data_IF_071822007004
#
_entry.id   IF_071822007004
#
_cell.length_a   1.000
_cell.length_b   1.000
_cell.length_c   1.000
_cell.angle_alpha   90.00
_cell.angle_beta   90.00
_cell.angle_gamma   90.00
#
_symmetry.space_group_name_H-M   'P 1'
#
loop_
_entity.id
_entity.type
_entity.pdbx_description
1 polymer ?
#
# COMPACT_ATOMS: atom_id res chain seq x y z
N UNK A 1 49.75 9.23 -12.07
CA UNK A 1 48.88 10.75 -12.35
C UNK A 1 47.32 10.52 -12.02
N UNK A 2 46.40 11.55 -10.82
CA UNK A 2 45.26 10.98 -10.42
C UNK A 2 44.36 12.20 -11.03
N UNK A 3 43.59 11.60 -11.98
CA UNK A 3 42.05 12.15 -13.00
C UNK A 3 41.79 13.40 -11.65
N UNK A 4 41.85 14.63 -11.91
CA UNK A 4 40.84 15.52 -11.04
C UNK A 4 39.63 15.55 -11.35
N UNK A 5 38.90 14.62 -12.75
CA UNK A 5 37.51 14.57 -13.17
C UNK A 5 36.97 13.57 -12.55
N UNK A 6 37.83 12.72 -11.70
CA UNK A 6 37.61 11.26 -11.25
C UNK A 6 36.41 11.33 -9.77
N UNK A 7 35.87 10.61 -9.97
CA UNK A 7 34.28 10.50 -8.93
C UNK A 7 35.01 10.35 -7.58
N UNK A 8 36.54 9.50 -7.65
CA UNK A 8 37.52 9.08 -6.15
C UNK A 8 38.57 10.63 -5.70
N UNK A 9 38.15 10.21 -4.40
CA UNK A 9 39.33 10.98 -3.53
C UNK A 9 40.33 10.71 -3.46
N UNK A 10 41.81 11.29 -3.75
CA UNK A 10 43.33 10.41 -3.57
C UNK A 10 43.64 10.54 -2.51
N UNK A 11 43.79 9.25 -1.94
CA UNK A 11 45.03 9.33 -0.31
C UNK A 11 45.80 9.59 -0.76
N UNK A 12 46.36 9.96 0.56
CA UNK A 12 48.04 10.77 0.59
C UNK A 12 49.26 9.31 1.27
N UNK A 13 50.30 9.25 0.30
CA UNK A 13 51.57 8.18 1.11
C UNK A 13 51.78 8.50 2.28
N UNK A 14 51.58 7.85 3.37
CA UNK A 14 52.37 8.01 4.91
C UNK A 14 53.60 7.02 4.84
N UNK A 15 55.04 8.05 4.97
CA UNK A 15 56.49 7.91 5.20
C UNK A 15 56.32 7.14 6.46
N UNK A 16 57.80 6.56 6.67
CA UNK A 16 58.03 5.76 7.50
C UNK A 16 58.36 6.42 8.86
N UNK A 17 58.46 7.81 8.73
CA UNK A 17 58.87 8.58 10.27
C UNK A 17 57.86 9.74 10.39
N UNK A 18 56.76 9.50 9.88
CA UNK A 18 56.18 10.86 9.53
C UNK A 18 55.34 11.03 11.35
N UNK A 19 55.77 12.28 11.68
CA UNK A 19 54.81 12.53 12.78
C UNK A 19 53.60 12.52 12.46
N UNK A 20 52.70 13.06 11.45
CA UNK A 20 51.72 13.16 11.33
C UNK A 20 51.04 12.09 10.54
N UNK A 21 51.76 10.59 10.87
CA UNK A 21 51.16 9.31 9.93
C UNK A 21 49.67 9.09 10.34
N UNK A 22 49.59 9.37 11.94
CA UNK A 22 48.11 8.75 12.24
C UNK A 22 46.92 9.81 11.52
N UNK A 23 47.13 11.36 11.74
CA UNK A 23 46.17 12.42 11.00
C UNK A 23 45.74 11.97 9.61
N UNK A 24 47.21 11.60 8.82
CA UNK A 24 46.80 11.00 7.38
C UNK A 24 46.03 9.90 7.33
N UNK A 25 46.12 8.65 8.40
CA UNK A 25 45.85 7.96 7.93
C UNK A 25 44.53 8.21 8.21
N UNK A 26 43.95 8.92 9.45
CA UNK A 26 42.66 9.27 10.08
C UNK A 26 41.59 9.91 8.66
N UNK A 27 42.81 10.88 7.64
CA UNK A 27 41.73 11.78 6.89
C UNK A 27 41.95 10.50 5.49
N UNK A 28 42.81 9.57 5.25
CA UNK A 28 42.95 8.59 4.49
C UNK A 28 41.41 7.20 4.48
N UNK A 29 41.54 7.26 5.33
CA UNK A 29 39.90 6.04 5.93
C UNK A 29 38.68 7.06 5.83
N UNK A 30 38.90 8.29 5.56
CA UNK A 30 37.82 9.00 5.02
C UNK A 30 37.56 9.16 3.48
N UNK A 31 38.35 9.17 3.14
CA UNK A 31 38.43 9.39 1.68
C UNK A 31 38.10 7.79 1.10
N UNK A 32 38.70 6.79 1.67
CA UNK A 32 38.12 5.78 1.24
C UNK A 32 36.91 5.28 1.89
N UNK A 33 35.89 5.46 2.72
CA UNK A 33 34.68 5.40 3.19
C UNK A 33 34.28 6.19 1.86
N UNK A 34 34.09 7.31 1.16
CA UNK A 34 33.86 8.18 0.01
C UNK A 34 33.69 7.25 -1.44
N UNK A 35 34.91 6.96 -1.54
CA UNK A 35 35.65 6.25 -2.84
C UNK A 35 34.46 4.57 -2.58
N UNK A 36 34.27 3.91 -1.29
CA UNK A 36 33.67 2.95 -1.31
C UNK A 36 32.14 3.19 -1.45
N UNK A 37 31.77 4.29 -0.90
CA UNK A 37 30.32 4.85 -1.40
C UNK A 37 29.73 5.11 -2.54
N UNK A 38 30.78 5.54 -3.34
CA UNK A 38 31.12 5.99 -4.84
C UNK A 38 30.61 4.92 -5.72
N UNK A 39 31.64 4.07 -5.15
CA UNK A 39 31.53 2.58 -6.16
C UNK A 39 29.70 2.02 -5.73
N UNK A 40 29.19 2.18 -4.46
CA UNK A 40 28.42 1.44 -4.77
C UNK A 40 27.13 2.14 -5.31
N UNK A 41 27.12 3.64 -5.37
CA UNK A 41 26.52 4.47 -5.83
C UNK A 41 26.40 4.37 -7.58
N UNK A 42 27.97 3.96 -8.07
CA UNK A 42 27.35 3.46 -9.25
C UNK A 42 27.16 2.36 -9.54
N UNK A 43 27.41 1.48 -8.94
CA UNK A 43 26.57 -0.09 -9.17
C UNK A 43 25.28 0.21 -8.71
N UNK A 44 24.59 0.92 -7.97
CA UNK A 44 23.29 1.04 -7.92
C UNK A 44 22.55 1.70 -9.09
N UNK A 45 23.77 2.24 -9.83
CA UNK A 45 23.02 2.95 -11.32
C UNK A 45 22.92 4.57 -10.98
N UNK A 46 23.57 4.92 -10.22
CA UNK A 46 23.83 6.63 -9.83
C UNK A 46 24.53 7.18 -11.05
N UNK A 47 23.95 8.35 -11.98
CA UNK A 47 25.03 8.60 -12.58
C UNK A 47 26.47 9.07 -12.29
N UNK A 48 27.60 8.73 -12.91
CA UNK A 48 28.54 9.44 -12.46
C UNK A 48 28.74 11.10 -12.45
N UNK A 49 27.93 11.71 -13.55
CA UNK A 49 27.72 13.06 -13.29
C UNK A 49 26.83 13.82 -12.14
N UNK A 50 26.43 12.87 -11.48
CA UNK A 50 25.52 13.44 -10.06
C UNK A 50 26.81 13.12 -9.29
N UNK A 51 26.92 12.12 -9.24
CA UNK A 51 28.83 11.62 -7.99
C UNK A 51 29.43 12.74 -7.79
N UNK A 52 29.84 13.09 -9.13
CA UNK A 52 30.94 14.38 -9.31
C UNK A 52 30.53 15.60 -8.75
N UNK A 53 28.98 16.12 -9.17
CA UNK A 53 28.15 17.38 -8.40
C UNK A 53 28.28 17.45 -7.05
N UNK A 54 27.70 16.41 -6.30
CA UNK A 54 28.22 15.69 -4.86
C UNK A 54 29.47 16.22 -4.48
N UNK A 55 30.46 15.33 -5.23
CA UNK A 55 32.16 15.67 -4.91
C UNK A 55 32.40 16.95 -4.98
N UNK A 56 31.83 17.85 -5.79
CA UNK A 56 32.01 19.56 -6.19
C UNK A 56 31.36 19.77 -5.23
N UNK A 57 30.30 19.92 -4.78
CA UNK A 57 29.34 20.76 -3.97
C UNK A 57 29.45 20.70 -2.41
N UNK A 58 29.77 19.15 -1.76
CA UNK A 58 29.58 19.05 -0.04
C UNK A 58 31.08 18.61 -0.06
N UNK A 59 32.01 18.41 -0.73
CA UNK A 59 33.45 18.11 -0.41
C UNK A 59 34.30 18.76 -1.22
N UNK A 60 34.57 19.46 -2.15
CA UNK A 60 35.38 20.33 -2.77
C UNK A 60 34.72 22.07 -2.34
N UNK A 61 34.01 21.85 -2.45
CA UNK A 61 33.54 23.70 -2.32
C UNK A 61 33.61 24.07 -0.41
N UNK A 62 32.80 22.87 0.35
CA UNK A 62 32.67 22.90 1.52
C UNK A 62 34.25 22.73 2.44
N UNK A 63 35.24 21.92 1.80
CA UNK A 63 36.61 21.86 2.52
C UNK A 63 37.18 23.46 2.12
N UNK A 64 37.16 23.95 0.72
CA UNK A 64 37.82 24.73 0.32
C UNK A 64 37.09 25.92 1.47
N UNK A 65 36.01 26.03 1.44
CA UNK A 65 35.15 27.35 2.06
C UNK A 65 36.11 27.11 3.95
N UNK A 66 35.79 26.15 4.15
CA UNK A 66 36.82 25.77 5.89
C UNK A 66 38.02 26.12 5.93
N UNK A 67 38.29 25.39 4.90
CA UNK A 67 40.18 26.15 4.73
C UNK A 67 40.02 27.63 4.47
N UNK A 68 39.57 28.47 4.22
CA UNK A 68 39.68 29.74 3.87
C UNK A 68 39.24 30.11 5.68
N UNK A 69 37.84 30.43 6.17
CA UNK A 69 37.71 30.27 7.24
C UNK A 69 38.43 30.33 8.53
N UNK A 70 38.80 28.77 8.09
CA UNK A 70 39.16 28.64 10.07
C UNK A 70 41.00 27.88 9.58
N UNK A 71 41.32 28.03 8.34
CA UNK A 71 42.52 27.05 8.00
C UNK A 71 42.24 25.63 7.88
N UNK A 72 43.80 24.85 7.58
CA UNK A 72 43.47 23.26 7.42
C UNK A 72 43.06 22.28 8.85
N UNK A 73 41.85 21.93 9.12
CA UNK A 73 41.68 21.65 10.12
C UNK A 73 41.22 19.96 10.01
N UNK A 74 42.21 19.00 9.79
CA UNK A 74 41.30 17.58 9.35
C UNK A 74 40.55 17.01 10.38
N UNK A 75 40.07 17.07 11.57
CA UNK A 75 38.72 16.91 12.29
C UNK A 75 37.69 17.54 10.66
N UNK A 76 37.60 19.06 10.72
CA UNK A 76 36.85 19.31 9.76
C UNK A 76 36.96 18.50 8.32
N UNK A 77 37.69 18.32 7.98
CA UNK A 77 37.86 17.82 6.67
C UNK A 77 36.93 16.69 6.42
N UNK A 78 37.10 15.84 7.92
CA UNK A 78 36.97 14.17 7.50
C UNK A 78 35.31 14.18 8.10
N UNK A 79 34.58 15.53 8.58
CA UNK A 79 33.38 15.41 8.87
C UNK A 79 32.36 16.60 7.95
N UNK A 80 33.36 17.31 7.17
CA UNK A 80 32.80 17.32 5.55
C UNK A 80 32.59 16.22 4.62
N UNK A 81 33.71 15.65 4.41
CA UNK A 81 33.87 14.12 3.85
C UNK A 81 32.54 13.17 4.13
N UNK A 82 32.35 12.69 5.88
CA UNK A 82 31.31 12.30 6.52
C UNK A 82 30.00 12.65 5.82
N UNK A 83 29.65 14.05 5.81
CA UNK A 83 28.59 14.41 5.22
C UNK A 83 28.09 13.83 3.87
N UNK A 84 29.30 13.99 3.42
CA UNK A 84 29.27 14.02 1.89
C UNK A 84 28.76 12.59 1.22
N UNK A 85 29.13 11.35 2.68
CA UNK A 85 29.05 10.07 2.63
C UNK A 85 27.34 9.53 2.68
N UNK A 86 27.10 10.54 3.70
CA UNK A 86 25.61 10.26 4.74
C UNK A 86 25.17 11.15 3.52
N UNK A 87 25.07 12.02 2.90
CA UNK A 87 24.20 12.62 1.07
C UNK A 87 24.29 11.70 -0.01
N UNK A 88 25.72 11.23 0.11
CA UNK A 88 25.21 10.32 -1.21
C UNK A 88 24.12 8.44 -0.94
N UNK A 89 25.04 8.63 0.51
CA UNK A 89 24.29 7.51 0.95
C UNK A 89 22.68 7.47 0.89
N UNK A 90 21.82 8.54 1.09
CA UNK A 90 20.49 9.00 1.21
C UNK A 90 20.08 8.29 0.11
N UNK A 91 21.06 9.39 -1.51
CA UNK A 91 20.39 9.25 -2.92
C UNK A 91 20.64 7.76 -3.16
N UNK A 92 21.37 6.60 -2.66
CA UNK A 92 21.69 5.13 -3.08
C UNK A 92 20.45 4.85 -2.67
N UNK A 93 19.51 4.64 -1.09
CA UNK A 93 18.68 4.76 -0.02
C UNK A 93 17.65 4.91 -1.07
N UNK A 94 17.75 6.23 -1.82
CA UNK A 94 15.77 6.77 -2.44
C UNK A 94 15.76 6.37 -3.89
N UNK A 95 17.46 5.59 -4.69
CA UNK A 95 17.36 5.21 -5.70
C UNK A 95 16.72 3.52 -5.23
N UNK A 96 17.30 2.95 -4.28
CA UNK A 96 16.58 1.32 -4.23
C UNK A 96 15.78 1.12 -3.58
N UNK A 97 15.03 2.11 -3.02
CA UNK A 97 13.68 2.13 -2.25
C UNK A 97 12.75 1.96 -3.82
N UNK A 98 11.59 0.22 -3.02
CA UNK A 98 11.04 0.30 -4.05
C UNK A 98 9.36 0.64 -3.92
N UNK A 99 9.16 1.14 -5.20
CA UNK A 99 7.85 1.66 -5.46
C UNK A 99 6.92 1.46 -4.87
N UNK A 100 6.26 2.26 -3.95
CA UNK A 100 5.21 2.32 -2.81
C UNK A 100 4.42 1.71 -3.32
N UNK A 101 3.33 0.96 -3.48
CA UNK A 101 1.76 0.19 -3.69
C UNK A 101 1.31 1.58 -3.84
N UNK A 102 0.40 1.46 -4.73
CA UNK A 102 -0.66 2.69 -5.16
C UNK A 102 -2.03 1.90 -5.69
N UNK A 103 -3.15 2.45 -4.53
CA UNK A 103 -4.29 1.66 -4.52
C UNK A 103 -5.24 2.47 -6.07
N UNK A 104 -5.57 1.51 -6.95
CA UNK A 104 -5.81 1.90 -8.17
C UNK A 104 -7.46 1.87 -7.89
N UNK A 105 -8.40 2.90 -6.88
CA UNK A 105 -9.75 2.79 -6.67
C UNK A 105 -9.83 4.22 -6.14
N UNK A 106 -11.00 4.71 -6.23
CA UNK A 106 -11.68 5.81 -5.66
C UNK A 106 -12.34 5.12 -4.27
N UNK A 107 -11.54 6.15 -3.26
CA UNK A 107 -11.89 5.81 -1.93
C UNK A 107 -12.81 6.58 -1.42
N UNK A 108 -14.05 7.44 -2.13
CA UNK A 108 -14.89 7.82 -1.86
C UNK A 108 -15.78 7.20 -2.23
N UNK A 109 -16.27 6.41 -3.33
CA UNK A 109 -17.13 5.29 -3.91
C UNK A 109 -17.18 4.48 -2.73
N UNK A 110 -15.81 3.62 -2.40
CA UNK A 110 -15.61 2.68 -1.46
C UNK A 110 -16.23 2.94 -0.23
N UNK A 111 -16.26 4.83 0.37
CA UNK A 111 -16.71 4.90 1.94
C UNK A 111 -18.69 4.80 1.35
N UNK A 112 -18.75 5.56 0.75
CA UNK A 112 -20.39 5.36 -0.10
C UNK A 112 -20.32 4.05 0.32
N UNK A 113 -19.75 2.70 -0.56
CA UNK A 113 -20.18 1.83 -0.26
C UNK A 113 -20.28 1.28 0.95
N UNK A 114 -19.32 1.71 2.44
CA UNK A 114 -19.13 1.37 3.56
C UNK A 114 -20.55 1.80 4.33
N UNK A 115 -20.52 3.06 3.93
CA UNK A 115 -22.16 3.42 4.37
C UNK A 115 -23.47 2.55 4.24
N UNK A 116 -23.71 2.30 2.89
CA UNK A 116 -24.29 1.19 2.10
C UNK A 116 -24.34 0.05 3.13
N UNK A 117 -22.91 -0.50 3.22
CA UNK A 117 -23.38 -2.00 4.09
C UNK A 117 -23.35 -1.45 5.29
N UNK A 118 -23.36 -0.73 6.05
CA UNK A 118 -23.99 -0.56 7.30
C UNK A 118 -25.58 -0.65 7.62
N UNK A 119 -25.73 -0.08 6.91
CA UNK A 119 -27.24 0.27 6.42
C UNK A 119 -27.72 -1.02 6.17
N UNK A 120 -27.53 -1.76 5.33
CA UNK A 120 -28.09 -2.75 4.93
C UNK A 120 -27.94 -4.31 6.22
N UNK A 121 -26.45 -4.16 6.61
CA UNK A 121 -26.25 -4.95 8.29
C UNK A 121 -27.41 -4.56 9.30
N UNK A 122 -27.90 -3.00 9.39
CA UNK A 122 -28.77 -2.68 10.61
C UNK A 122 -30.04 -3.44 10.31
N UNK A 123 -30.68 -3.06 9.09
CA UNK A 123 -32.04 -3.35 8.66
C UNK A 123 -31.74 -5.22 8.55
N UNK A 124 -30.91 -6.02 8.05
CA UNK A 124 -30.66 -7.21 8.33
C UNK A 124 -30.74 -7.96 9.84
N UNK A 125 -30.35 -6.97 10.89
CA UNK A 125 -30.13 -7.37 12.03
C UNK A 125 -31.35 -7.22 12.86
N UNK A 126 -32.20 -5.93 12.56
CA UNK A 126 -33.89 -5.73 12.67
C UNK A 126 -34.65 -7.26 12.27
N UNK A 127 -34.55 -7.48 10.54
CA UNK A 127 -35.28 -8.80 9.97
C UNK A 127 -35.09 -9.84 11.09
N UNK A 128 -33.79 -9.84 10.95
CA UNK A 128 -33.24 -11.14 12.03
C UNK A 128 -33.60 -11.21 13.35
N UNK A 129 -34.10 -10.75 14.12
CA UNK A 129 -34.41 -9.95 15.54
C UNK A 129 -35.66 -10.77 15.43
N UNK A 130 -36.71 -9.74 14.34
CA UNK A 130 -38.47 -10.51 14.51
C UNK A 130 -38.14 -11.60 13.76
N UNK A 131 -37.47 -12.44 13.16
CA UNK A 131 -37.83 -13.69 12.64
C UNK A 131 -37.07 -14.84 13.56
N UNK A 132 -36.37 -14.23 14.30
CA UNK A 132 -35.64 -15.55 15.47
C UNK A 132 -36.02 -15.09 16.77
N UNK A 133 -36.34 -13.83 17.05
CA UNK A 133 -36.60 -13.84 18.64
C UNK A 133 -38.28 -13.19 18.93
N UNK A 134 -38.57 -12.32 18.17
CA UNK A 134 -40.13 -12.11 18.30
C UNK A 134 -41.07 -12.55 17.65
N UNK A 135 -41.07 -12.98 16.76
CA UNK A 135 -42.37 -13.69 16.15
C UNK A 135 -42.40 -15.46 17.07
N UNK A 136 -41.39 -15.74 17.06
CA UNK A 136 -41.09 -17.41 17.70
C UNK A 136 -41.92 -16.92 19.13
N UNK A 137 -41.66 -16.34 19.71
CA UNK A 137 -41.95 -15.87 21.05
C UNK A 137 -43.31 -15.76 21.22
N UNK A 138 -43.78 -14.64 20.51
CA UNK A 138 -45.34 -14.70 20.23
C UNK A 138 -46.41 -15.48 19.96
N UNK A 139 -45.90 -16.41 18.83
CA UNK A 139 -46.28 -17.87 18.83
C UNK A 139 -46.56 -18.74 19.64
N UNK A 140 -45.51 -18.52 20.19
CA UNK A 140 -44.86 -19.60 21.93
C UNK A 140 -46.30 -19.42 22.89
N UNK A 141 -46.30 -18.06 22.96
CA UNK A 141 -47.30 -17.22 23.82
C UNK A 141 -48.52 -17.54 23.20
N UNK A 142 -49.28 -17.10 22.33
CA UNK A 142 -50.18 -17.40 21.76
C UNK A 142 -50.68 -19.15 21.84
N UNK A 143 -49.26 -20.12 21.96
CA UNK A 143 -49.85 -21.62 22.28
C UNK A 143 -50.08 -21.98 23.69
N UNK A 144 -49.21 -20.99 24.45
CA UNK A 144 -49.78 -21.60 25.96
C UNK A 144 -50.70 -20.55 26.36
N UNK A 145 -51.37 -20.08 25.55
CA UNK A 145 -52.86 -18.96 26.04
C UNK A 145 -53.67 -19.75 25.68
N UNK A 146 -53.92 -21.16 26.77
CA UNK A 146 -54.76 -22.43 25.73
C UNK A 146 -56.09 -22.08 27.55
N UNK A 147 -57.05 -21.64 27.27
CA UNK A 147 -58.12 -21.70 28.11
C UNK A 147 -59.70 -20.79 27.79
N UNK A 148 -60.55 -21.61 28.33
CA UNK A 148 -61.82 -20.78 27.68
C UNK A 148 -62.60 -19.83 28.19
N UNK A 149 -61.68 -19.08 29.18
CA UNK A 149 -61.69 -17.47 29.62
C UNK A 149 -60.45 -16.44 28.54
N UNK A 150 -59.88 -16.82 27.56
CA UNK A 150 -58.43 -16.39 27.52
C UNK A 150 -59.26 -15.99 25.81
N UNK A 151 -59.78 -15.90 25.11
CA UNK A 151 -60.17 -15.51 24.48
C UNK A 151 -60.19 -14.01 23.63
N UNK A 152 -60.29 -12.92 24.85
CA UNK A 152 -59.18 -11.40 24.42
C UNK A 152 -58.25 -11.68 24.28
N UNK A 153 -57.32 -12.46 25.01
CA UNK A 153 -56.32 -12.29 24.98
C UNK A 153 -55.38 -13.03 23.67
N UNK A 154 -55.50 -14.14 23.78
CA UNK A 154 -55.77 -14.67 22.47
C UNK A 154 -55.64 -14.31 21.18
N UNK A 155 -56.68 -13.33 20.63
CA UNK A 155 -57.03 -12.16 20.01
C UNK A 155 -55.97 -11.08 19.67
N UNK A 156 -55.53 -10.54 20.97
CA UNK A 156 -54.32 -9.63 21.03
C UNK A 156 -52.97 -9.70 20.04
N UNK A 157 -52.97 -11.47 21.06
CA UNK A 157 -51.61 -12.07 20.53
C UNK A 157 -51.68 -12.05 18.84
N UNK A 158 -52.97 -12.31 18.50
CA UNK A 158 -53.30 -13.00 16.81
C UNK A 158 -52.58 -11.49 16.00
N UNK A 159 -53.51 -10.60 16.73
CA UNK A 159 -53.39 -9.41 16.27
C UNK A 159 -51.87 -8.76 15.68
N UNK A 160 -50.91 -8.76 17.06
CA UNK A 160 -49.71 -8.40 17.00
C UNK A 160 -48.81 -9.26 16.39
N UNK A 161 -48.97 -10.35 16.37
CA UNK A 161 -48.22 -11.35 15.38
C UNK A 161 -48.52 -10.91 13.90
N UNK A 162 -49.95 -10.57 13.55
CA UNK A 162 -49.86 -9.98 12.19
C UNK A 162 -49.56 -8.45 11.84
N UNK A 163 -49.44 -7.65 13.19
CA UNK A 163 -48.84 -6.37 12.89
C UNK A 163 -47.21 -6.98 12.75
N UNK A 164 -46.55 -7.86 13.15
CA UNK A 164 -45.24 -7.96 13.51
C UNK A 164 -44.82 -8.32 12.07
N UNK A 165 -45.67 -9.29 11.76
CA UNK A 165 -45.42 -9.98 9.75
C UNK A 165 -45.82 -9.06 9.00
N UNK A 166 -46.61 -7.87 8.98
CA UNK A 166 -46.67 -6.90 8.21
C UNK A 166 -45.50 -6.04 8.08
N UNK A 167 -44.76 -5.75 9.37
CA UNK A 167 -43.74 -4.74 9.58
C UNK A 167 -42.79 -5.93 9.08
N UNK A 168 -42.61 -6.75 9.48
CA UNK A 168 -41.38 -7.27 8.46
C UNK A 168 -41.48 -7.72 7.04
N UNK A 169 -42.68 -8.15 6.39
CA UNK A 169 -42.56 -7.65 5.24
C UNK A 169 -42.30 -6.21 4.28
N UNK A 170 -42.80 -5.36 5.44
CA UNK A 170 -42.14 -3.99 4.71
C UNK A 170 -40.97 -3.93 4.48
N UNK A 171 -40.17 -4.30 6.19
CA UNK A 171 -38.47 -4.24 6.29
C UNK A 171 -38.04 -4.49 5.09
N UNK A 172 -38.25 -5.65 4.21
CA UNK A 172 -38.15 -6.88 3.32
C UNK A 172 -37.93 -5.97 1.57
N UNK A 173 -39.38 -5.43 1.53
CA UNK A 173 -39.25 -4.85 0.51
C UNK A 173 -38.88 -3.66 0.39
N UNK A 174 -38.33 -2.79 1.53
CA UNK A 174 -37.43 -1.78 1.67
C UNK A 174 -35.90 -1.41 1.69
N UNK A 175 -36.14 -3.00 1.67
CA UNK A 175 -34.46 -2.99 1.85
C UNK A 175 -33.83 -3.13 0.52
N UNK A 176 -33.90 -3.34 -0.45
CA UNK A 176 -33.50 -2.64 -1.66
C UNK A 176 -33.47 -0.98 -2.11
N UNK A 177 -34.31 -0.64 -1.57
CA UNK A 177 -34.27 1.08 -1.79
C UNK A 177 -32.96 1.79 -1.12
N UNK A 178 -32.33 0.78 -0.26
CA UNK A 178 -31.21 1.40 0.52
C UNK A 178 -29.93 1.32 -0.61
N UNK A 179 -30.04 0.69 -1.72
CA UNK A 179 -29.18 0.36 -2.33
C UNK A 179 -29.23 0.76 -3.99
N UNK A 180 -30.70 1.21 -4.40
CA UNK A 180 -31.00 1.25 -5.58
C UNK A 180 -30.60 2.84 -5.91
N UNK A 181 -30.66 3.63 -5.35
CA UNK A 181 -30.24 4.90 -5.15
C UNK A 181 -28.79 4.91 -5.63
N UNK A 182 -28.00 3.94 -5.05
CA UNK A 182 -27.15 4.33 -5.45
C UNK A 182 -26.46 3.32 -6.97
N UNK A 183 -27.41 2.67 -7.91
CA UNK A 183 -27.46 2.31 -8.52
C UNK A 183 -26.85 0.71 -8.44
N UNK A 184 -27.02 -0.39 -7.07
CA UNK A 184 -27.14 -1.40 -6.50
C UNK A 184 -28.67 -1.99 -7.02
N UNK A 185 -28.98 -2.84 -8.05
CA UNK A 185 -30.20 -3.43 -8.23
C UNK A 185 -31.04 -3.75 -7.16
N UNK A 186 -30.10 -5.19 -6.69
CA UNK A 186 -30.43 -5.86 -5.27
C UNK A 186 -29.29 -5.96 -4.27
N UNK A 187 -29.02 -6.65 -3.09
CA UNK A 187 -28.36 -6.44 -1.98
C UNK A 187 -27.64 -7.78 -2.65
N UNK A 188 -27.63 -8.78 -3.39
CA UNK A 188 -26.52 -9.59 -3.88
C UNK A 188 -25.70 -8.79 -5.08
N UNK A 189 -26.17 -8.16 -5.71
CA UNK A 189 -25.56 -7.59 -6.43
C UNK A 189 -24.41 -6.42 -5.51
N UNK A 190 -24.82 -5.99 -5.02
CA UNK A 190 -24.06 -4.77 -3.59
C UNK A 190 -23.07 -5.76 -3.07
N UNK A 191 -23.29 -7.04 -2.51
CA UNK A 191 -22.11 -7.77 -1.53
C UNK A 191 -21.67 -8.38 -2.52
N UNK A 192 -21.72 -8.53 -3.57
CA UNK A 192 -20.82 -9.10 -4.55
C UNK A 192 -19.89 -8.15 -5.26
N UNK A 193 -20.21 -6.59 -5.21
CA UNK A 193 -19.10 -5.55 -5.67
C UNK A 193 -18.43 -5.35 -4.04
N UNK A 194 -19.31 -5.20 -3.24
CA UNK A 194 -18.48 -4.68 -1.84
C UNK A 194 -17.30 -5.73 -1.58
N UNK A 195 -17.57 -6.97 -1.70
CA UNK A 195 -16.68 -8.32 -0.96
C UNK A 195 -15.50 -8.29 -1.78
N UNK A 196 -15.46 -7.54 -3.17
CA UNK A 196 -14.39 -7.35 -4.03
C UNK A 196 -13.52 -6.10 -3.98
N UNK A 197 -13.99 -5.10 -3.60
CA UNK A 197 -13.68 -4.03 -3.48
C UNK A 197 -12.74 -3.85 -1.77
N UNK A 198 -13.29 -4.65 -1.09
CA UNK A 198 -12.72 -4.58 0.61
C UNK A 198 -11.46 -5.30 0.32
N UNK A 199 -11.59 -6.82 -0.60
CA UNK A 199 -10.60 -7.49 -0.75
C UNK A 199 -9.30 -6.91 -1.53
N UNK A 200 -9.55 -5.69 -2.47
CA UNK A 200 -8.72 -4.98 -3.13
C UNK A 200 -7.90 -4.15 -1.90
N UNK A 201 -8.56 -3.39 -1.11
CA UNK A 201 -8.88 -2.24 -0.16
C UNK A 201 -7.51 -3.08 0.92
N UNK A 202 -8.43 -4.46 1.13
CA UNK A 202 -7.36 -5.09 1.94
C UNK A 202 -5.59 -5.69 1.60
N UNK A 203 -5.75 -6.25 0.24
CA UNK A 203 -4.64 -6.39 -0.10
C UNK A 203 -3.88 -5.42 -0.65
N UNK A 204 -4.18 -4.19 -0.60
CA UNK A 204 -3.35 -2.73 -0.32
C UNK A 204 -2.89 -2.81 0.48
N UNK A 205 -3.36 -2.80 1.43
CA UNK A 205 -3.12 -2.70 2.91
C UNK A 205 -1.80 -3.03 2.84
N UNK A 206 -2.29 -4.73 2.78
CA UNK A 206 -1.39 -5.70 3.34
C UNK A 206 -0.16 -5.56 2.18
N UNK A 207 0.23 -5.02 1.31
CA UNK A 207 1.19 -4.39 0.68
C UNK A 207 1.69 -3.11 0.80
N UNK A 208 1.34 -2.44 1.11
CA UNK A 208 1.93 -0.89 1.74
C UNK A 208 2.48 -1.57 3.05
N UNK A 209 1.96 -2.34 4.02
CA UNK A 209 2.26 -2.40 5.12
C UNK A 209 3.80 -3.29 4.94
N UNK A 210 4.10 -4.27 4.18
CA UNK A 210 4.92 -4.68 3.62
C UNK A 210 6.07 -4.36 3.55
N UNK A 211 6.01 -3.41 2.10
CA UNK A 211 6.65 -2.29 1.73
C UNK A 211 7.02 -1.20 2.93
N UNK A 212 6.02 -1.12 3.83
CA UNK A 212 6.64 -0.25 4.87
C UNK A 212 7.80 -0.87 6.08
N UNK A 213 7.88 -2.56 6.15
CA UNK A 213 8.93 -3.15 6.56
C UNK A 213 10.21 -3.02 6.18
N UNK A 214 9.94 -3.35 4.44
CA UNK A 214 10.83 -3.46 3.49
C UNK A 214 12.09 -2.55 3.64
N UNK A 215 11.16 -1.23 3.46
CA UNK A 215 12.08 0.16 3.61
C UNK A 215 12.61 0.19 5.06
N UNK A 216 11.68 -0.38 6.47
CA UNK A 216 12.48 -0.15 7.63
C UNK A 216 13.79 -1.08 8.00
N UNK A 217 13.83 -2.34 7.06
CA UNK A 217 15.15 -3.50 7.46
C UNK A 217 15.49 -2.99 6.06
N UNK A 218 15.56 -2.52 5.09
CA UNK A 218 17.13 -2.40 4.28
C UNK A 218 17.18 -3.88 3.38
N UNK A 219 15.33 -4.38 2.87
CA UNK A 219 15.21 -5.19 2.26
C UNK A 219 14.85 -5.07 0.61
N UNK A 220 15.17 -5.26 -0.20
CA UNK A 220 14.81 -5.60 -1.44
C UNK A 220 13.76 -6.31 -1.85
N UNK A 221 12.11 -6.12 -2.19
CA UNK A 221 10.87 -6.57 -2.46
C UNK A 221 11.20 -6.98 -3.68
N UNK A 222 10.53 -7.94 -4.25
CA UNK A 222 10.34 -8.42 -5.93
C UNK A 222 9.92 -7.12 -6.31
N UNK A 223 10.23 -6.52 -7.90
CA UNK A 223 9.99 -5.80 -8.86
C UNK A 223 8.58 -6.18 -9.24
N UNK A 224 7.65 -5.71 -8.54
CA UNK A 224 6.18 -5.93 -9.26
C UNK A 224 6.30 -4.78 -10.09
N UNK A 225 5.95 -5.13 -11.35
CA UNK A 225 5.69 -3.61 -12.16
C UNK A 225 4.20 -3.24 -11.83
N UNK A 226 3.71 -2.07 -10.63
CA UNK A 226 2.79 -1.29 -10.53
C UNK A 226 3.18 0.15 -11.15
N UNK A 227 2.70 -0.12 -12.97
CA UNK A 227 2.74 1.41 -13.64
C UNK A 227 0.93 2.23 -12.46
N UNK A 228 1.32 3.26 -12.20
CA UNK A 228 0.24 4.01 -11.92
C UNK A 228 -0.44 4.18 -12.27
N UNK A 229 -2.03 3.76 -13.00
CA UNK A 229 -2.77 4.14 -13.69
C UNK A 229 -3.86 5.07 -13.06
N UNK A 230 -4.86 5.46 -13.76
CA UNK A 230 -5.85 6.59 -13.99
C UNK A 230 -6.56 6.33 -11.78
N UNK A 231 -7.11 7.22 -11.56
CA UNK A 231 -8.25 6.78 -10.53
C UNK A 231 -9.10 6.54 -11.30
N UNK A 232 -9.83 5.45 -11.06
CA UNK A 232 -11.12 4.68 -11.37
C UNK A 232 -11.89 4.63 -10.36
N UNK A 233 -13.56 4.53 -10.95
CA UNK A 233 -14.48 4.26 -10.01
C UNK A 233 -14.38 2.43 -9.75
N UNK A 234 -14.60 2.47 -8.44
CA UNK A 234 -14.30 0.94 -7.84
C UNK A 234 -15.44 -0.17 -8.52
N UNK A 235 -16.15 0.42 -9.42
CA UNK A 235 -17.25 -0.67 -10.54
C UNK A 235 -16.60 -0.79 -11.53
N UNK A 236 -15.64 0.12 -12.29
CA UNK A 236 -14.79 -0.02 -13.20
C UNK A 236 -14.11 -0.68 -13.37
N UNK A 237 -12.93 -0.44 -12.32
CA UNK A 237 -12.08 -1.13 -11.87
C UNK A 237 -12.30 -2.63 -11.64
N UNK A 238 -13.49 -3.41 -10.78
CA UNK A 238 -13.92 -4.53 -10.43
C UNK A 238 -14.17 -4.72 -12.00
N UNK A 239 -14.87 -4.17 -13.11
CA UNK A 239 -15.30 -4.56 -14.70
C UNK A 239 -13.74 -4.97 -14.94
N UNK A 240 -12.44 -3.77 -15.11
CA UNK A 240 -11.36 -4.45 -15.51
C UNK A 240 -10.46 -5.38 -15.12
N UNK A 241 -10.53 -5.78 -13.85
CA UNK A 241 -10.11 -6.82 -13.16
C UNK A 241 -10.72 -8.43 -13.43
N UNK A 242 -12.19 -8.24 -13.58
CA UNK A 242 -12.81 -9.54 -14.51
C UNK A 242 -12.00 -9.69 -15.55
N UNK A 243 -12.46 -8.46 -16.46
CA UNK A 243 -11.88 -8.85 -17.95
C UNK A 243 -10.49 -9.26 -18.13
N UNK A 244 -9.52 -8.86 -17.53
CA UNK A 244 -7.97 -9.17 -16.85
C UNK A 244 -8.20 -10.34 -16.80
N UNK A 245 -8.92 -11.17 -15.97
CA UNK A 245 -9.04 -12.23 -15.11
C UNK A 245 -9.56 -13.39 -16.40
N UNK A 246 -10.33 -12.83 -17.22
CA UNK A 246 -10.42 -13.44 -18.30
C UNK A 246 -9.84 -13.81 -19.81
N UNK A 247 -9.22 -12.52 -19.97
CA UNK A 247 -8.35 -12.48 -20.68
C UNK A 247 -6.70 -13.68 -20.20
N UNK A 248 -6.48 -13.39 -19.31
CA UNK A 248 -5.31 -14.67 -18.33
C UNK A 248 -5.87 -16.36 -18.62
N UNK A 249 -6.94 -16.70 -18.69
CA UNK A 249 -7.70 -17.80 -18.19
C UNK A 249 -8.35 -18.37 -19.72
N UNK A 250 -7.71 -17.34 -20.88
CA UNK A 250 -7.84 -18.01 -22.18
C UNK A 250 -6.71 -18.83 -22.71
N UNK A 251 -7.36 -20.22 -22.86
CA UNK A 251 -6.40 -21.11 -23.22
C UNK A 251 -5.37 -20.89 -24.39
N UNK A 252 -3.82 -20.35 -24.56
CA UNK A 252 -3.33 -20.29 -25.78
C UNK A 252 -3.65 -21.04 -26.44
N UNK A 253 -4.74 -20.40 -27.42
CA UNK A 253 -4.65 -22.00 -28.99
C UNK A 253 -3.12 -21.94 -28.93
N UNK A 254 -2.75 -23.80 -28.50
CA UNK A 254 -1.43 -24.17 -29.91
C UNK A 254 -1.50 -23.96 -30.87
N UNK A 255 -0.64 -22.95 -31.88
CA UNK A 255 -0.97 -22.86 -33.20
C UNK A 255 -0.57 -24.67 -33.45
N UNK A 256 -1.54 -25.32 -34.19
CA UNK A 256 -1.46 -26.51 -34.79
C UNK A 256 -0.18 -26.20 -35.80
N UNK A 257 1.17 -26.48 -35.87
CA UNK A 257 1.91 -26.98 -36.68
C UNK A 257 1.12 -27.74 -37.47
N UNK A 258 1.15 -27.01 -38.80
CA UNK A 258 0.54 -27.56 -40.51
C UNK A 258 2.19 -28.47 -40.80
N UNK A 259 2.02 -29.75 -41.02
CA UNK A 259 2.75 -30.51 -41.21
C UNK A 259 3.04 -29.85 -42.55
N UNK A 260 3.97 -30.00 -43.04
CA UNK A 260 4.34 -29.46 -44.42
C UNK A 260 5.19 -30.70 -45.21
N UNK A 261 4.51 -31.75 -46.51
CA UNK A 261 5.30 -32.52 -46.76
C UNK A 261 6.59 -32.10 -47.16
N UNK A 262 7.13 -33.07 -47.15
CA UNK A 262 8.77 -33.98 -48.16
C UNK A 262 9.08 -34.93 -48.36
#
# INVERSE_FOLDING_TARGET
>A
MFDKNSVYLPTKKIGKNNPKAAEIEADNTARQEWNRTADLALISGIEEAKILEIKQTEIHDKAGQSIRENGWLPNLFRGIVGKAKEFLQAIIREKDMPPKPVLNMDMDEFRTMQTLMLKVQKQAKAIKKIQEVTLPNLRQQLAETTGIFKGKERKALEKQIQQIEAELDEKLDKLPDILTDDGYPDVQAFMKTYRKAEAIVTQYNQDLAEWEQAVKNGQKPAEKQHRPPERQSVRNRLRQLQEEGKQNSQPKQRKKSQDRDR
#
